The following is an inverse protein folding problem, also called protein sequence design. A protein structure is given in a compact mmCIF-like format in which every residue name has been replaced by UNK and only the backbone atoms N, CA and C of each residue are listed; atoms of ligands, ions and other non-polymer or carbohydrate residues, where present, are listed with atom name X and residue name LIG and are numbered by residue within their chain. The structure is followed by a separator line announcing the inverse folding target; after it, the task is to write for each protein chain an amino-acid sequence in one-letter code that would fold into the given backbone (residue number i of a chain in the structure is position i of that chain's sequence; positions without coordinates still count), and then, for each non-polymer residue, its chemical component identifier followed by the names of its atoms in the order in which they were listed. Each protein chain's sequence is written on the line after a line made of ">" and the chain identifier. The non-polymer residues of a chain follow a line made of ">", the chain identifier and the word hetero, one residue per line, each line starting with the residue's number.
data_IF_859049967542
#
_entry.id   IF_859049967542
#
_cell.length_a   1.000
_cell.length_b   1.000
_cell.length_c   1.000
_cell.angle_alpha   90.00
_cell.angle_beta   90.00
_cell.angle_gamma   90.00
#
_symmetry.space_group_name_H-M   'P 1'
#
loop_
_entity.id
_entity.type
_entity.pdbx_description
1 polymer ?
#
# COMPACT_ATOMS: atom_id res chain seq x y z
N UNK A 1 -21.81 -22.74 -1.02
CA UNK A 1 -20.60 -22.99 0.20
C UNK A 1 -19.85 -21.52 0.06
N UNK A 2 -19.09 -21.31 1.66
CA UNK A 2 -18.80 -20.08 1.72
C UNK A 2 -16.95 -20.23 1.72
N UNK A 3 -16.61 -20.02 0.54
CA UNK A 3 -15.22 -20.09 0.29
C UNK A 3 -14.69 -18.40 1.55
N UNK A 4 -12.86 -18.91 1.74
CA UNK A 4 -12.36 -17.68 2.54
C UNK A 4 -10.99 -17.63 2.13
N UNK A 5 -10.73 -16.68 1.76
CA UNK A 5 -9.42 -16.30 1.20
C UNK A 5 -8.48 -14.91 2.30
N UNK A 6 -7.23 -15.02 2.25
CA UNK A 6 -6.60 -13.89 2.95
C UNK A 6 -5.97 -12.89 1.78
N UNK A 7 -5.82 -11.63 2.00
CA UNK A 7 -5.04 -10.68 1.12
C UNK A 7 -4.10 -9.73 2.12
N UNK A 8 -3.29 -10.41 2.24
CA UNK A 8 -1.94 -9.72 2.91
C UNK A 8 -1.28 -8.44 2.34
N UNK A 9 -1.61 -7.33 3.02
CA UNK A 9 -1.19 -5.75 2.00
C UNK A 9 -0.08 -5.47 2.81
N UNK A 10 1.17 -5.28 2.37
CA UNK A 10 2.58 -5.31 2.81
C UNK A 10 3.12 -3.91 1.79
N UNK A 11 3.12 -3.40 3.14
CA UNK A 11 3.82 -1.79 2.39
C UNK A 11 5.62 -2.18 2.29
N UNK A 12 6.19 -1.48 1.40
CA UNK A 12 7.72 -1.19 1.04
C UNK A 12 8.40 -0.91 2.49
N UNK A 13 9.76 -1.63 2.87
CA UNK A 13 10.74 -1.63 3.65
C UNK A 13 11.31 -0.46 3.34
N UNK A 14 12.62 0.38 4.21
CA UNK A 14 13.10 1.56 4.12
C UNK A 14 13.80 1.35 2.74
N UNK A 15 13.59 2.67 2.15
CA UNK A 15 14.63 3.42 1.18
C UNK A 15 15.34 4.09 1.37
N UNK A 16 15.87 4.53 2.71
CA UNK A 16 16.96 5.24 2.68
C UNK A 16 16.51 6.71 2.35
N UNK A 17 15.41 7.46 1.97
CA UNK A 17 14.80 8.65 1.64
C UNK A 17 14.64 10.11 2.65
N UNK A 18 14.80 9.29 3.99
CA UNK A 18 14.80 10.59 5.52
C UNK A 18 13.51 11.29 5.24
N UNK A 19 12.63 10.60 4.56
CA UNK A 19 10.95 10.98 5.35
C UNK A 19 10.87 12.26 4.03
N UNK A 20 11.30 11.92 3.27
CA UNK A 20 11.07 12.81 1.86
C UNK A 20 9.39 12.48 1.26
N UNK A 21 8.88 13.46 0.49
CA UNK A 21 7.91 12.90 0.06
C UNK A 21 7.88 12.26 -1.34
N UNK A 22 8.10 10.63 -1.24
CA UNK A 22 8.52 9.90 -2.69
C UNK A 22 7.40 9.03 -2.96
N UNK A 23 6.51 9.54 -3.90
CA UNK A 23 5.53 9.28 -4.73
C UNK A 23 6.15 8.14 -6.06
N UNK A 24 6.28 8.79 -7.09
CA UNK A 24 6.45 7.95 -8.53
C UNK A 24 8.16 7.95 -8.36
N UNK A 25 9.01 8.85 -7.71
CA UNK A 25 10.31 8.55 -7.55
C UNK A 25 10.65 7.35 -7.10
N UNK A 26 11.64 6.70 -8.04
CA UNK A 26 11.84 5.34 -8.09
C UNK A 26 13.44 4.98 -7.57
N UNK A 27 13.09 5.09 -6.44
CA UNK A 27 14.34 4.76 -5.12
C UNK A 27 14.22 3.27 -4.95
N UNK A 28 15.09 2.39 -4.99
CA UNK A 28 15.54 0.93 -4.41
C UNK A 28 15.49 0.69 -2.71
N UNK A 29 15.33 -0.22 -2.06
CA UNK A 29 15.30 -0.43 -1.03
C UNK A 29 16.56 -0.28 -0.40
N UNK A 30 16.85 0.53 0.60
CA UNK A 30 18.06 -0.11 1.61
C UNK A 30 18.46 -1.62 1.86
N UNK A 31 19.96 -1.60 2.01
CA UNK A 31 19.53 -3.31 3.10
C UNK A 31 18.70 -3.07 4.32
N UNK A 32 18.66 -2.26 5.08
CA UNK A 32 17.66 -2.10 6.46
C UNK A 32 16.23 -2.80 6.01
N UNK A 33 15.91 -1.73 4.85
CA UNK A 33 14.47 -2.09 4.17
C UNK A 33 14.42 -3.56 3.45
N UNK A 34 15.50 -3.93 3.04
CA UNK A 34 14.89 -5.74 2.42
C UNK A 34 14.88 -6.56 3.59
N UNK A 35 16.04 -6.58 4.58
CA UNK A 35 16.05 -7.17 6.03
C UNK A 35 14.37 -7.18 6.57
N UNK A 36 13.79 -5.41 6.82
CA UNK A 36 12.75 -5.46 7.43
C UNK A 36 11.49 -6.15 6.43
N UNK A 37 11.42 -6.58 5.26
CA UNK A 37 10.33 -6.94 4.88
C UNK A 37 10.76 -8.38 4.38
N UNK A 38 12.00 -9.62 4.75
CA UNK A 38 11.90 -10.87 4.52
C UNK A 38 11.82 -11.24 6.43
N UNK A 39 11.79 -9.68 7.39
CA UNK A 39 11.41 -10.39 8.56
C UNK A 39 9.59 -10.19 8.92
N UNK A 40 9.39 -9.14 8.21
CA UNK A 40 7.92 -9.55 8.09
C UNK A 40 7.26 -10.56 7.34
N UNK A 41 7.56 -10.94 6.21
CA UNK A 41 7.41 -12.17 5.34
C UNK A 41 7.51 -13.61 6.37
N UNK A 42 8.78 -13.57 6.99
CA UNK A 42 9.20 -14.91 7.44
C UNK A 42 8.60 -15.28 8.98
N UNK A 43 7.79 -14.41 9.65
CA UNK A 43 7.14 -14.06 10.63
C UNK A 43 5.40 -14.54 10.24
N UNK A 44 5.23 -15.04 8.97
CA UNK A 44 4.04 -14.69 8.48
C UNK A 44 3.62 -16.32 8.14
N UNK A 45 2.47 -16.80 9.03
CA UNK A 45 2.56 -18.26 9.28
C UNK A 45 2.18 -18.86 7.47
N UNK A 46 1.13 -17.92 6.73
CA UNK A 46 0.26 -17.52 5.81
C UNK A 46 0.85 -18.36 4.58
N UNK A 47 0.71 -19.22 3.74
CA UNK A 47 1.27 -19.62 2.14
C UNK A 47 0.16 -18.76 1.32
N UNK A 48 1.32 -18.05 0.56
CA UNK A 48 0.32 -17.12 -0.68
C UNK A 48 0.47 -18.16 -1.64
N UNK A 49 -0.25 -18.09 -2.28
CA UNK A 49 -0.58 -18.73 -3.58
C UNK A 49 -0.27 -17.74 -4.76
N UNK A 50 -0.21 -16.06 -4.87
CA UNK A 50 -0.03 -15.42 -5.61
C UNK A 50 0.14 -13.88 -5.19
N UNK A 51 1.87 -13.84 -5.22
CA UNK A 51 2.39 -12.23 -5.46
C UNK A 51 1.59 -11.26 -6.41
N UNK A 52 0.64 -10.13 -5.50
CA UNK A 52 0.60 -8.90 -6.89
C UNK A 52 1.36 -7.63 -6.26
N UNK A 53 1.86 -7.04 -7.33
CA UNK A 53 3.27 -5.99 -6.70
C UNK A 53 3.31 -4.52 -7.26
N UNK A 54 3.45 -3.25 -6.58
CA UNK A 54 3.46 -2.37 -7.26
C UNK A 54 4.69 -2.40 -8.31
N UNK A 55 5.10 -1.77 -9.62
CA UNK A 55 6.26 -1.68 -10.53
C UNK A 55 7.33 -1.39 -10.09
N UNK A 56 7.20 -0.68 -9.05
CA UNK A 56 7.94 0.59 -8.58
C UNK A 56 9.40 0.03 -7.58
N UNK A 57 10.29 0.03 -7.79
CA UNK A 57 11.70 -0.49 -7.59
C UNK A 57 12.07 -1.18 -6.19
N UNK A 58 11.40 -0.42 -4.95
CA UNK A 58 10.86 -0.52 -3.92
C UNK A 58 9.70 -1.46 -3.77
N UNK A 59 9.32 -1.92 -4.42
CA UNK A 59 8.28 -3.17 -4.39
C UNK A 59 8.54 -3.79 -5.69
N UNK A 60 8.68 -3.98 -6.42
CA UNK A 60 8.85 -4.85 -7.40
C UNK A 60 10.42 -6.07 -7.18
N UNK A 61 11.51 -5.30 -7.00
CA UNK A 61 12.56 -5.74 -6.85
C UNK A 61 12.71 -7.09 -5.42
N UNK A 62 11.64 -6.91 -4.69
CA UNK A 62 11.28 -7.48 -3.15
C UNK A 62 10.80 -8.70 -3.66
N UNK A 63 9.28 -8.37 -4.44
CA UNK A 63 8.53 -9.35 -4.59
C UNK A 63 9.10 -10.42 -5.95
N UNK A 64 10.17 -9.83 -6.89
CA UNK A 64 10.89 -11.16 -7.90
C UNK A 64 11.40 -12.06 -6.64
N UNK A 65 11.74 -11.17 -5.95
CA UNK A 65 12.90 -12.45 -5.06
C UNK A 65 12.41 -13.09 -3.87
N UNK A 66 11.48 -12.95 -3.80
CA UNK A 66 10.51 -13.48 -2.81
C UNK A 66 9.47 -14.48 -3.83
N UNK A 67 9.26 -14.15 -4.96
CA UNK A 67 8.60 -15.26 -5.74
C UNK A 67 9.48 -16.05 -6.46
N UNK A 68 10.57 -15.95 -6.86
CA UNK A 68 11.34 -16.89 -7.15
C UNK A 68 12.12 -17.76 -6.13
N UNK A 69 12.32 -17.44 -4.39
CA UNK A 69 12.45 -18.07 -3.77
C UNK A 69 11.66 -19.27 -3.46
N UNK A 70 10.34 -19.12 -3.45
CA UNK A 70 8.77 -19.89 -3.11
C UNK A 70 8.04 -20.50 -4.51
N UNK A 71 8.89 -19.74 -5.71
CA UNK A 71 8.03 -20.52 -6.86
C UNK A 71 6.55 -19.77 -6.82
N UNK A 72 6.26 -18.74 -6.35
CA UNK A 72 4.83 -17.78 -6.21
C UNK A 72 4.71 -17.31 -7.49
N UNK A 73 3.76 -17.56 -8.42
CA UNK A 73 3.52 -16.41 -9.40
C UNK A 73 3.28 -15.22 -8.84
N UNK A 74 3.46 -14.56 -9.81
CA UNK A 74 3.95 -12.70 -9.42
C UNK A 74 3.40 -12.06 -11.13
N UNK A 75 2.39 -11.19 -10.37
CA UNK A 75 1.80 -9.74 -11.47
C UNK A 75 2.34 -8.64 -11.05
N UNK A 76 2.54 -7.92 -11.70
CA UNK A 76 2.66 -6.39 -11.60
C UNK A 76 1.32 -5.45 -12.03
N UNK A 77 0.78 -4.55 -11.31
CA UNK A 77 -0.66 -3.74 -11.80
C UNK A 77 0.32 -2.08 -10.91
N UNK A 78 0.29 -0.84 -12.55
CA UNK A 78 0.23 0.38 -12.09
C UNK A 78 -0.42 0.81 -11.51
N UNK A 79 -1.69 0.06 -11.05
CA UNK A 79 -2.52 0.74 -10.37
C UNK A 79 -2.62 0.88 -8.84
N UNK A 80 -1.31 0.38 -8.41
CA UNK A 80 -0.67 0.38 -6.98
C UNK A 80 0.20 0.67 -6.71
N UNK A 81 1.03 1.73 -7.68
CA UNK A 81 2.03 2.68 -7.43
C UNK A 81 1.25 3.83 -6.53
N UNK A 82 2.55 4.17 -5.89
CA UNK A 82 2.05 4.89 -4.62
C UNK A 82 1.99 6.71 -5.90
N UNK A 83 0.89 7.14 -4.69
CA UNK A 83 0.55 8.64 -5.13
C UNK A 83 1.48 9.54 -5.76
N UNK A 84 1.30 10.08 -6.53
CA UNK A 84 2.46 11.56 -7.48
C UNK A 84 2.50 12.88 -6.48
N UNK A 85 3.57 13.37 -6.10
CA UNK A 85 3.35 14.35 -4.94
C UNK A 85 3.91 15.47 -5.44
N UNK A 86 4.09 15.79 -7.30
CA UNK A 86 4.13 16.74 -7.91
C UNK A 86 5.49 17.39 -7.31
N UNK A 87 5.40 18.65 -7.02
CA UNK A 87 6.81 19.42 -7.19
C UNK A 87 7.12 18.96 -5.49
N UNK A 88 6.56 18.63 -4.73
CA UNK A 88 7.13 17.93 -3.38
C UNK A 88 7.71 16.43 -3.68
N UNK A 89 7.50 16.04 -4.81
CA UNK A 89 9.07 15.14 -5.06
C UNK A 89 10.20 15.27 -4.32
N UNK A 90 11.10 14.69 -3.29
CA UNK A 90 12.00 14.83 -2.95
C UNK A 90 12.56 15.57 -1.77
N UNK A 91 11.10 16.12 -1.24
CA UNK A 91 11.07 17.54 -0.75
C UNK A 91 11.11 16.40 0.72
N UNK A 92 11.80 16.83 1.68
CA UNK A 92 11.11 16.79 3.33
C UNK A 92 10.11 17.28 3.82
N UNK A 93 9.31 17.78 4.48
CA UNK A 93 8.30 18.60 5.81
C UNK A 93 9.28 19.48 5.82
N UNK A 94 10.52 19.33 6.21
CA UNK A 94 11.30 20.59 6.87
C UNK A 94 11.66 21.83 6.06
N UNK A 95 12.13 20.95 4.85
CA UNK A 95 12.41 21.82 3.75
C UNK A 95 11.24 22.42 3.48
N UNK A 96 10.25 21.65 3.19
CA UNK A 96 8.92 22.74 2.81
C UNK A 96 8.38 23.73 3.84
N UNK A 97 8.59 23.19 4.91
CA UNK A 97 7.99 24.40 5.94
C UNK A 97 9.01 25.80 5.69
N UNK A 98 10.35 25.49 5.49
CA UNK A 98 10.68 26.47 5.02
C UNK A 98 10.70 28.11 3.45
N UNK A 99 9.92 26.86 2.59
CA UNK A 99 9.45 27.69 1.84
C UNK A 99 8.02 27.30 1.21
N UNK A 100 7.22 26.79 1.69
CA UNK A 100 5.53 26.46 1.84
C UNK A 100 4.94 26.27 3.14
N UNK A 101 5.14 26.39 3.87
CA UNK A 101 4.58 26.39 5.23
C UNK A 101 3.17 26.45 5.52
N UNK A 102 2.40 27.01 4.42
CA UNK A 102 1.30 27.66 4.73
C UNK A 102 0.28 26.28 3.92
N UNK A 103 1.06 25.89 2.48
CA UNK A 103 0.04 24.70 1.95
C UNK A 103 0.71 23.09 2.49
N UNK A 104 1.54 23.29 3.00
CA UNK A 104 2.27 22.03 3.86
C UNK A 104 1.03 21.72 5.15
N UNK A 105 0.63 23.08 5.82
CA UNK A 105 0.05 23.12 7.09
C UNK A 105 -1.62 22.40 6.37
N UNK A 106 -1.90 23.51 5.54
CA UNK A 106 -3.30 23.24 4.70
C UNK A 106 -3.38 20.99 4.42
N UNK A 107 -2.68 20.67 3.67
CA UNK A 107 -2.47 19.48 3.23
C UNK A 107 -2.33 18.56 4.67
N UNK A 108 -2.00 18.57 5.22
CA UNK A 108 -2.07 18.14 6.81
C UNK A 108 -3.27 17.69 7.24
N UNK A 109 -4.08 18.72 7.34
CA UNK A 109 -5.68 19.31 7.58
C UNK A 109 -6.56 18.32 7.01
N UNK A 110 -5.97 18.97 5.54
CA UNK A 110 -7.34 18.60 4.50
C UNK A 110 -6.46 17.77 2.73
N UNK A 111 -5.85 16.70 2.84
CA UNK A 111 -4.86 16.26 1.70
C UNK A 111 -6.23 16.12 0.51
N UNK A 112 -7.30 16.33 0.31
CA UNK A 112 -7.87 15.94 -0.53
C UNK A 112 -8.59 17.44 -1.34
N UNK A 113 -8.31 18.65 -0.57
CA UNK A 113 -8.83 20.12 -0.84
C UNK A 113 -7.69 20.72 -1.07
N UNK A 114 -6.30 20.34 -0.80
CA UNK A 114 -5.40 20.66 -0.29
C UNK A 114 -4.00 20.07 -1.07
N UNK A 115 -3.80 19.60 -2.19
CA UNK A 115 -2.90 18.74 -2.83
C UNK A 115 -1.68 19.61 -3.17
N UNK A 116 -0.42 18.59 -3.45
CA UNK A 116 0.39 19.26 -3.48
C UNK A 116 0.41 19.74 -5.16
N UNK A 117 1.15 21.14 -5.17
CA UNK A 117 1.14 21.41 -6.86
C UNK A 117 1.59 20.33 -7.64
N UNK A 118 1.26 19.92 -8.98
CA UNK A 118 1.14 19.68 -9.89
C UNK A 118 0.96 18.09 -9.19
N UNK A 119 0.63 17.79 -7.98
CA UNK A 119 0.43 15.87 -7.31
C UNK A 119 -0.73 15.28 -8.42
N UNK A 120 -0.49 14.48 -8.13
CA UNK A 120 -2.33 13.32 -8.49
C UNK A 120 -2.71 13.68 -7.73
N UNK A 121 -4.25 14.16 -8.24
CA UNK A 121 -5.43 14.16 -7.11
C UNK A 121 -5.78 12.98 -6.78
N UNK A 122 -6.56 13.36 -5.20
CA UNK A 122 -6.71 12.21 -4.65
C UNK A 122 -8.01 11.07 -4.96
N UNK A 123 -8.71 11.78 -5.50
CA UNK A 123 -9.59 10.71 -5.78
C UNK A 123 -9.36 10.37 -7.33
N UNK A 124 -8.55 10.85 -7.97
CA UNK A 124 -8.05 9.96 -9.13
C UNK A 124 -7.44 8.84 -8.38
N UNK A 125 -6.52 9.20 -7.84
CA UNK A 125 -5.56 8.13 -7.14
C UNK A 125 -6.59 6.81 -6.03
N UNK A 126 -7.41 7.47 -5.52
CA UNK A 126 -8.29 6.44 -4.81
C UNK A 126 -8.92 5.29 -5.85
N UNK A 127 -9.46 6.32 -7.14
CA UNK A 127 -10.63 5.32 -7.96
C UNK A 127 -9.54 4.29 -8.86
N UNK A 128 -7.87 4.77 -9.18
CA UNK A 128 -7.21 3.57 -9.77
C UNK A 128 -6.80 2.42 -8.66
N UNK A 129 -6.97 2.98 -7.25
CA UNK A 129 -6.43 1.82 -6.05
C UNK A 129 -7.82 1.06 -6.26
N UNK A 130 -8.85 1.53 -6.04
CA UNK A 130 -10.02 0.58 -5.80
C UNK A 130 -10.67 0.06 -6.94
N UNK A 131 -10.20 0.12 -8.30
CA UNK A 131 -10.31 -0.62 -9.56
C UNK A 131 -9.56 -1.87 -9.48
N UNK A 132 -8.06 -1.48 -9.02
CA UNK A 132 -7.35 -2.66 -9.03
C UNK A 132 -7.88 -3.41 -7.60
N UNK A 133 -7.92 -3.02 -6.74
CA UNK A 133 -8.49 -4.03 -5.42
C UNK A 133 -10.15 -4.75 -5.85
N UNK A 134 -10.64 -4.15 -6.55
CA UNK A 134 -12.16 -4.74 -7.20
C UNK A 134 -11.80 -5.84 -7.96
N UNK A 135 -10.58 -5.58 -8.85
CA UNK A 135 -10.39 -6.62 -9.81
C UNK A 135 -9.46 -8.20 -9.07
N UNK A 136 -8.43 -7.52 -8.06
CA UNK A 136 -7.66 -8.39 -7.27
C UNK A 136 -8.84 -9.19 -6.51
N UNK A 137 -9.61 -9.16 -5.57
CA UNK A 137 -10.44 -10.12 -4.98
C UNK A 137 -11.25 -10.57 -5.49
N UNK A 138 -11.89 -10.22 -7.10
CA UNK A 138 -12.79 -10.59 -8.05
C UNK A 138 -12.08 -12.23 -8.51
N UNK A 139 -10.86 -11.78 -9.31
CA UNK A 139 -10.25 -12.69 -10.08
C UNK A 139 -9.52 -13.56 -9.03
N UNK A 140 -9.18 -13.62 -7.80
CA UNK A 140 -8.55 -14.45 -6.85
C UNK A 140 -9.28 -14.71 -5.68
N UNK A 141 -10.71 -14.81 -5.88
CA UNK A 141 -11.08 -15.45 -4.88
C UNK A 141 -11.24 -16.10 -3.66
N UNK A 142 -10.47 -17.19 -4.20
CA UNK A 142 -10.37 -18.59 -3.87
C UNK A 142 -8.60 -18.68 -3.32
N UNK A 143 -8.10 -17.42 -3.60
CA UNK A 143 -6.55 -17.61 -3.28
C UNK A 143 -5.74 -16.41 -1.89
N UNK A 144 -5.13 -17.09 -1.34
CA UNK A 144 -4.44 -16.31 -0.41
C UNK A 144 -2.94 -15.34 -1.56
N UNK A 145 -3.44 -14.24 -1.70
CA UNK A 145 -2.39 -13.11 -2.11
C UNK A 145 -1.67 -12.45 -0.92
N UNK A 146 -0.45 -12.17 -1.49
CA UNK A 146 0.56 -10.83 -1.04
C UNK A 146 0.38 -9.89 -2.32
N UNK A 147 -0.20 -8.70 -1.75
CA UNK A 147 -0.21 -7.80 -1.88
C UNK A 147 0.94 -6.52 -1.78
N UNK A 148 2.20 -6.13 -2.59
CA UNK A 148 3.25 -5.46 -1.97
C UNK A 148 3.18 -3.91 -2.73
N UNK A 149 3.05 -2.84 -1.93
CA UNK A 149 2.43 -1.51 -2.50
C UNK A 149 3.11 -1.02 -0.97
N UNK A 150 2.61 0.32 -0.97
CA UNK A 150 3.28 1.99 -0.89
C UNK A 150 2.25 2.72 0.44
N UNK A 151 2.44 3.46 1.51
CA UNK A 151 1.80 3.85 2.46
C UNK A 151 0.28 4.20 1.95
N UNK A 152 0.45 5.36 0.57
CA UNK A 152 -0.75 5.88 0.50
C UNK A 152 -1.71 4.45 -0.13
N UNK A 153 -1.40 3.88 -0.74
CA UNK A 153 -2.42 2.82 -1.52
C UNK A 153 -2.77 2.14 -0.38
N UNK A 154 -2.52 1.53 1.18
CA UNK A 154 -2.88 1.22 2.18
C UNK A 154 -3.70 2.05 2.62
N UNK A 155 -3.17 2.77 2.92
CA UNK A 155 -4.15 4.04 3.39
C UNK A 155 -5.61 4.32 2.82
N UNK A 156 -6.03 4.18 1.46
CA UNK A 156 -6.83 4.40 0.48
C UNK A 156 -7.65 2.89 0.97
N UNK A 157 -7.06 1.89 0.91
CA UNK A 157 -7.58 0.67 0.84
C UNK A 157 -8.51 0.46 2.36
N UNK A 158 -7.76 1.03 3.73
CA UNK A 158 -7.85 1.12 5.27
C UNK A 158 -9.33 1.97 5.34
N UNK A 159 -9.17 3.62 4.28
CA UNK A 159 -10.19 3.81 4.98
C UNK A 159 -11.62 3.42 3.83
N UNK A 160 -11.15 2.57 2.95
CA UNK A 160 -12.37 2.00 2.36
C UNK A 160 -13.20 1.00 2.98
N UNK A 161 -11.94 0.06 3.75
CA UNK A 161 -12.48 -1.09 4.56
C UNK A 161 -13.14 -0.70 5.80
N UNK A 162 -13.23 0.22 6.38
CA UNK A 162 -13.21 0.94 7.91
C UNK A 162 -14.63 1.66 7.46
N UNK A 163 -15.05 2.43 6.02
CA UNK A 163 -15.91 2.79 5.61
C UNK A 163 -15.76 4.71 6.57
N UNK A 164 -14.12 4.82 6.45
CA UNK A 164 -14.06 5.99 7.21
C UNK A 164 -13.84 7.44 5.94
N UNK A 165 -14.19 8.56 6.29
CA UNK A 165 -14.11 9.57 4.94
C UNK A 165 -12.45 9.57 4.41
N UNK A 166 -12.24 9.87 3.45
CA UNK A 166 -11.15 9.84 2.92
C UNK A 166 -9.93 11.05 3.24
N UNK A 167 -10.68 12.47 3.95
CA UNK A 167 -10.31 13.34 4.43
C UNK A 167 -9.44 12.61 5.86
N UNK A 168 -9.52 11.74 6.67
CA UNK A 168 -8.97 10.75 7.56
C UNK A 168 -7.82 9.83 7.06
N UNK A 169 -7.30 9.71 5.82
CA UNK A 169 -6.18 8.64 5.52
C UNK A 169 -5.05 9.46 6.05
N UNK A 170 -4.79 9.97 6.73
CA UNK A 170 -3.50 10.26 7.63
C UNK A 170 -3.49 10.08 8.70
N UNK A 171 -4.65 9.26 9.64
CA UNK A 171 -5.23 8.92 10.71
C UNK A 171 -4.37 7.24 10.82
N UNK A 172 -4.47 6.70 9.84
CA UNK A 172 -3.60 5.38 9.67
C UNK A 172 -2.03 5.74 9.80
N UNK A 173 -1.51 5.05 10.39
CA UNK A 173 -0.24 4.67 10.74
C UNK A 173 0.04 3.43 9.90
N UNK A 174 1.15 3.95 8.99
CA UNK A 174 1.24 2.66 8.03
C UNK A 174 3.37 2.67 8.19
N UNK A 175 3.90 1.61 9.00
CA UNK A 175 5.36 1.94 9.28
C UNK A 175 6.11 1.03 7.68
N UNK A 176 7.04 1.15 7.63
CA UNK A 176 8.13 0.35 6.79
C UNK A 176 7.64 -1.05 7.24
N UNK A 177 7.60 -1.99 5.94
CA UNK A 177 6.90 -3.39 6.36
C UNK A 177 5.96 -3.36 6.84
N UNK A 178 5.40 -2.69 7.11
CA UNK A 178 4.00 -2.55 8.02
C UNK A 178 2.79 -3.77 7.13
N UNK A 179 2.46 -4.66 7.73
CA UNK A 179 1.48 -5.69 7.10
C UNK A 179 0.21 -5.87 7.77
N UNK A 180 -0.57 -5.86 6.83
CA UNK A 180 -2.42 -5.65 7.20
C UNK A 180 -2.99 -6.70 6.61
N UNK A 181 -3.79 -7.69 7.14
CA UNK A 181 -4.48 -8.73 6.59
C UNK A 181 -6.28 -8.58 6.37
N UNK A 182 -6.70 -8.87 5.12
CA UNK A 182 -7.73 -8.78 5.21
C UNK A 182 -8.13 -10.24 4.42
N UNK A 183 -9.53 -10.95 5.25
CA UNK A 183 -10.01 -11.54 4.94
C UNK A 183 -11.58 -10.98 4.42
N UNK A 184 -11.17 -12.51 3.11
CA UNK A 184 -12.48 -11.82 1.85
C UNK A 184 -13.32 -13.71 2.10
N UNK A 185 -14.76 -13.22 2.35
CA UNK A 185 -15.30 -14.45 2.12
C UNK A 185 -16.21 -13.83 1.41
N UNK A 186 -16.45 -14.99 0.79
CA UNK A 186 -17.55 -15.16 -0.11
C UNK A 186 -18.23 -16.32 -0.49
N UNK A 187 -19.84 -15.58 -0.63
CA UNK A 187 -20.61 -16.12 -0.52
C UNK A 187 -21.55 -16.31 -1.74
N UNK A 188 -22.88 -16.70 -1.62
CA UNK A 188 -23.65 -16.77 -3.03
C UNK A 188 -24.17 -15.54 -3.55
N UNK A 189 -24.53 -14.31 -2.68
CA UNK A 189 -24.72 -13.46 -2.96
C UNK A 189 -23.60 -12.34 -3.26
N UNK A 190 -22.31 -12.61 -2.67
CA UNK A 190 -21.56 -11.39 -2.88
C UNK A 190 -20.15 -11.80 -2.20
N UNK A 191 -18.99 -10.53 -2.30
CA UNK A 191 -18.02 -11.27 -1.07
C UNK A 191 -18.36 -10.15 0.24
N UNK A 192 -17.98 -10.60 1.12
CA UNK A 192 -17.93 -9.61 2.74
C UNK A 192 -16.13 -9.60 2.78
N UNK A 193 -15.90 -8.16 3.57
CA UNK A 193 -14.23 -7.96 2.99
C UNK A 193 -14.20 -7.41 5.02
N UNK A 194 -12.89 -8.31 5.44
CA UNK A 194 -13.10 -7.48 6.98
C UNK A 194 -11.39 -7.71 7.42
N UNK A 195 -11.10 -6.59 7.87
CA UNK A 195 -9.61 -6.05 8.18
C UNK A 195 -9.72 -7.65 9.93
N UNK A 196 -8.37 -8.22 9.49
CA UNK A 196 -8.22 -8.96 10.77
C UNK A 196 -7.68 -8.21 11.71
N UNK A 197 -7.76 -8.22 12.68
CA UNK A 197 -7.02 -7.64 13.99
C UNK A 197 -5.39 -8.17 14.48
N UNK A 198 -4.29 -8.00 14.19
CA UNK A 198 -3.04 -8.44 14.52
C UNK A 198 -2.80 -8.79 15.76
N UNK A 199 -4.08 -8.98 17.24
CA UNK A 199 -4.28 -9.93 18.30
C UNK A 199 -4.11 -11.13 17.84
N UNK A 200 -3.34 -11.76 18.58
CA UNK A 200 -3.28 -13.41 18.82
C UNK A 200 -4.53 -13.58 19.21
N UNK A 201 -5.36 -14.29 19.16
CA UNK A 201 -6.36 -14.87 20.08
C UNK A 201 -5.85 -15.85 21.35
#
# INVERSE_FOLDING_TARGET
>A
MTTIAYIDLLRHGDTGNGGRFCGSTDHALTEAGWQQMWTRVEQTERHWQHIITSPLKRCAHFAQALAERYTIPLTQDARIQEIHFGEWEGRTPVELMQTDAEALARFWQNPLDDPPPQAEHLLDFKARVLAAWQDIHTQFADQNILLITHSGVMRILLCHLNQQPLQQLLNFDVPYAAMQTVEVKWHENGCQLALKSDKPE
#
